data_IF_796765420263
#
_entry.id   IF_796765420263
#
_cell.length_a   1.000
_cell.length_b   1.000
_cell.length_c   1.000
_cell.angle_alpha   90.00
_cell.angle_beta   90.00
_cell.angle_gamma   90.00
#
_symmetry.space_group_name_H-M   'P 1'
#
loop_
_entity.id
_entity.type
_entity.pdbx_description
1 polymer ?
#
# COMPACT_ATOMS: atom_id res chain seq x y z
N UNK A 1 -35.30 -35.73 21.42
CA UNK A 1 -34.60 -36.69 21.60
C UNK A 1 -35.09 -37.84 21.98
N UNK A 2 -36.79 -37.67 22.39
CA UNK A 2 -37.37 -39.01 23.03
C UNK A 2 -37.91 -40.04 21.96
N UNK A 3 -37.98 -39.38 20.59
CA UNK A 3 -38.92 -40.03 19.28
C UNK A 3 -37.97 -40.70 18.40
N UNK A 4 -36.08 -40.27 18.55
CA UNK A 4 -35.31 -40.53 17.99
C UNK A 4 -35.47 -42.25 18.35
N UNK A 5 -34.88 -42.22 19.95
CA UNK A 5 -34.79 -43.30 20.52
C UNK A 5 -35.88 -44.16 20.56
N UNK A 6 -37.00 -43.97 20.36
CA UNK A 6 -38.52 -44.58 19.97
C UNK A 6 -38.04 -45.52 18.78
N UNK A 7 -37.90 -44.53 17.92
CA UNK A 7 -37.85 -44.81 16.58
C UNK A 7 -36.73 -46.36 16.49
N UNK A 8 -35.99 -46.54 17.17
CA UNK A 8 -34.61 -46.91 17.31
C UNK A 8 -34.87 -47.95 17.76
N UNK A 9 -35.78 -47.99 19.06
CA UNK A 9 -36.11 -49.39 20.08
C UNK A 9 -37.31 -50.02 19.08
N UNK A 10 -37.69 -49.49 18.00
CA UNK A 10 -38.98 -50.35 17.41
C UNK A 10 -38.16 -50.85 15.84
N UNK A 11 -36.85 -50.59 15.72
CA UNK A 11 -36.32 -50.78 14.56
C UNK A 11 -35.32 -52.42 14.89
N UNK A 12 -35.10 -52.28 15.90
CA UNK A 12 -34.18 -53.46 16.16
C UNK A 12 -35.41 -54.91 16.12
N UNK A 13 -34.45 -55.77 15.23
CA UNK A 13 -34.99 -57.13 14.98
C UNK A 13 -34.59 -57.52 16.41
N UNK A 14 -35.88 -58.30 17.07
CA UNK A 14 -36.03 -59.50 18.32
C UNK A 14 -34.56 -60.51 18.52
N UNK A 15 -33.75 -60.50 19.12
CA UNK A 15 -32.42 -61.20 19.08
C UNK A 15 -30.92 -60.02 18.77
N UNK A 16 -30.97 -59.21 18.75
CA UNK A 16 -29.83 -58.27 18.43
C UNK A 16 -29.56 -57.60 19.67
N UNK A 17 -28.13 -57.56 19.97
CA UNK A 17 -28.46 -56.58 21.23
C UNK A 17 -27.99 -55.04 20.74
N UNK A 18 -28.49 -54.19 21.30
CA UNK A 18 -28.84 -53.32 21.21
C UNK A 18 -27.48 -52.24 21.10
N UNK A 19 -26.57 -53.15 21.38
CA UNK A 19 -24.70 -52.68 21.85
C UNK A 19 -24.57 -52.60 20.11
N UNK A 20 -25.05 -53.65 19.27
CA UNK A 20 -24.48 -53.97 17.91
C UNK A 20 -24.76 -53.05 17.57
N UNK A 21 -26.13 -52.05 17.33
CA UNK A 21 -26.25 -50.92 16.39
C UNK A 21 -26.00 -49.90 16.62
N UNK A 22 -25.71 -49.42 18.28
CA UNK A 22 -25.31 -48.08 18.86
C UNK A 22 -23.90 -47.68 18.51
N UNK A 23 -22.96 -48.89 18.53
CA UNK A 23 -21.58 -48.88 18.18
C UNK A 23 -21.35 -48.36 16.68
N UNK A 24 -21.70 -48.91 16.05
CA UNK A 24 -21.46 -48.42 14.57
C UNK A 24 -21.61 -46.80 14.08
N UNK A 25 -22.86 -45.97 14.59
CA UNK A 25 -23.39 -45.09 14.47
C UNK A 25 -22.70 -44.12 15.59
N UNK A 26 -22.48 -44.55 16.24
CA UNK A 26 -21.50 -43.72 17.83
C UNK A 26 -19.97 -43.63 16.89
N UNK A 27 -19.53 -44.51 16.22
CA UNK A 27 -17.76 -44.71 15.24
C UNK A 27 -17.62 -43.65 14.29
N UNK A 28 -19.31 -43.88 13.39
CA UNK A 28 -19.59 -42.88 12.26
C UNK A 28 -19.57 -41.21 12.53
N UNK A 29 -20.30 -41.38 13.84
CA UNK A 29 -20.53 -39.37 14.52
C UNK A 29 -19.30 -38.90 15.13
N UNK A 30 -18.36 -40.04 15.55
CA UNK A 30 -17.08 -39.66 16.39
C UNK A 30 -15.99 -39.27 15.09
N UNK A 31 -16.53 -39.82 13.63
CA UNK A 31 -15.24 -39.90 12.74
C UNK A 31 -15.41 -38.63 11.98
N UNK A 32 -16.85 -38.38 11.76
CA UNK A 32 -17.72 -36.81 11.22
C UNK A 32 -16.97 -35.76 11.95
N UNK A 33 -17.06 -35.86 13.65
CA UNK A 33 -16.77 -34.85 14.33
C UNK A 33 -15.29 -34.82 14.75
N UNK A 34 -14.45 -35.81 14.28
CA UNK A 34 -12.93 -35.60 13.98
C UNK A 34 -12.52 -35.16 12.98
N UNK A 35 -13.08 -35.53 11.43
CA UNK A 35 -12.91 -35.16 10.05
C UNK A 35 -13.46 -33.18 10.31
N UNK A 36 -14.32 -33.03 11.09
CA UNK A 36 -15.02 -31.25 11.15
C UNK A 36 -13.81 -30.80 12.00
N UNK A 37 -13.48 -31.38 13.22
CA UNK A 37 -12.32 -30.85 14.62
C UNK A 37 -11.02 -30.64 13.54
N UNK A 38 -10.61 -31.88 12.54
CA UNK A 38 -9.32 -31.66 12.13
C UNK A 38 -9.74 -30.93 10.57
N UNK A 39 -10.41 -30.10 10.28
CA UNK A 39 -10.93 -29.46 8.68
C UNK A 39 -10.83 -27.73 9.64
N UNK A 40 -11.74 -27.86 10.69
CA UNK A 40 -11.57 -26.67 11.38
C UNK A 40 -9.80 -26.22 12.21
N UNK A 41 -9.14 -26.98 12.43
CA UNK A 41 -8.03 -26.83 13.07
C UNK A 41 -7.05 -26.23 11.91
N UNK A 42 -7.00 -26.89 10.73
CA UNK A 42 -6.35 -27.01 9.70
C UNK A 42 -6.41 -25.03 8.81
N UNK A 43 -7.98 -24.82 9.11
CA UNK A 43 -8.59 -23.33 8.92
C UNK A 43 -7.98 -22.03 9.84
N UNK A 44 -8.09 -23.04 11.13
CA UNK A 44 -7.13 -21.88 11.91
C UNK A 44 -5.70 -21.54 11.76
N UNK A 45 -4.96 -22.86 11.50
CA UNK A 45 -3.71 -22.64 11.32
C UNK A 45 -3.53 -21.33 9.91
N UNK A 46 -4.23 -21.71 9.05
CA UNK A 46 -4.23 -20.90 7.94
C UNK A 46 -4.44 -19.62 7.94
N UNK A 47 -5.42 -19.15 8.56
CA UNK A 47 -5.88 -17.88 9.23
C UNK A 47 -4.52 -17.29 10.28
N UNK A 48 -3.99 -18.40 10.94
CA UNK A 48 -3.06 -18.09 11.65
C UNK A 48 -1.63 -17.42 11.17
N UNK A 49 -1.12 -18.32 10.17
CA UNK A 49 -0.12 -18.03 9.42
C UNK A 49 -0.32 -16.93 8.45
N UNK A 50 -1.73 -16.78 7.41
CA UNK A 50 -1.58 -15.42 7.27
C UNK A 50 -1.45 -14.33 8.00
N UNK A 51 -2.08 -14.18 9.16
CA UNK A 51 -1.93 -13.01 10.03
C UNK A 51 -0.33 -13.03 10.72
N UNK A 52 0.46 -13.46 10.97
CA UNK A 52 1.65 -13.84 11.03
C UNK A 52 2.46 -13.41 10.14
N UNK A 53 1.84 -13.77 8.90
CA UNK A 53 3.04 -13.48 7.39
C UNK A 53 2.48 -12.13 7.67
N UNK A 54 1.37 -11.48 7.90
CA UNK A 54 1.17 -9.71 7.30
C UNK A 54 1.80 -9.03 8.79
N UNK A 55 1.94 -9.52 9.50
CA UNK A 55 2.12 -8.78 11.05
C UNK A 55 3.99 -8.87 10.52
N UNK A 56 4.70 -9.86 10.08
CA UNK A 56 6.42 -9.84 10.08
C UNK A 56 6.45 -8.73 8.49
N UNK A 57 5.53 -8.86 7.54
CA UNK A 57 5.46 -7.88 6.30
C UNK A 57 5.32 -6.40 6.94
N UNK A 58 4.30 -6.03 7.66
CA UNK A 58 4.16 -5.03 8.26
C UNK A 58 5.29 -4.19 9.11
N UNK A 59 5.83 -5.27 9.95
CA UNK A 59 7.34 -5.04 11.00
C UNK A 59 8.43 -4.42 10.24
N UNK A 60 8.50 -5.35 8.86
CA UNK A 60 9.45 -5.17 8.02
C UNK A 60 9.43 -3.94 6.81
N UNK A 61 8.16 -3.73 6.87
CA UNK A 61 8.13 -2.43 6.18
C UNK A 61 8.29 -1.15 7.15
N UNK A 62 7.52 -0.79 7.91
CA UNK A 62 7.61 -0.08 9.15
C UNK A 62 9.04 0.07 9.70
N UNK A 63 10.11 -0.80 9.34
CA UNK A 63 11.68 -0.69 9.69
C UNK A 63 12.39 -0.23 8.36
N UNK A 64 11.95 -0.76 7.24
CA UNK A 64 12.18 0.10 6.09
C UNK A 64 11.39 1.88 5.51
N UNK A 65 10.72 1.85 5.96
CA UNK A 65 10.46 3.37 6.47
C UNK A 65 10.94 4.34 7.06
N UNK A 66 10.92 3.60 8.55
CA UNK A 66 11.98 4.21 9.78
C UNK A 66 13.57 4.50 9.02
N UNK A 67 13.87 3.55 8.65
CA UNK A 67 15.20 3.69 7.71
C UNK A 67 15.27 4.99 6.78
N UNK A 68 14.05 5.08 5.62
CA UNK A 68 13.95 6.16 5.07
C UNK A 68 13.96 7.55 5.25
N UNK A 69 13.40 8.04 6.43
CA UNK A 69 12.77 8.72 6.88
C UNK A 69 14.52 8.99 7.81
N UNK A 70 14.66 8.09 8.51
CA UNK A 70 16.84 8.46 8.97
C UNK A 70 17.21 8.79 7.55
N UNK A 71 17.18 8.46 6.50
CA UNK A 71 18.45 8.72 5.40
C UNK A 71 18.17 10.01 5.10
N UNK A 72 16.60 10.32 5.02
CA UNK A 72 16.10 11.77 4.60
C UNK A 72 16.60 13.28 5.23
N UNK A 73 16.38 12.52 6.55
CA UNK A 73 16.89 13.53 7.91
C UNK A 73 18.35 13.74 7.67
N UNK A 74 19.23 13.15 7.46
CA UNK A 74 20.93 13.17 7.28
C UNK A 74 21.04 14.00 5.76
N UNK A 75 20.65 13.52 5.31
CA UNK A 75 20.28 14.38 3.57
C UNK A 75 20.04 15.96 3.70
N UNK A 76 19.29 16.05 4.90
CA UNK A 76 18.58 17.30 4.95
C UNK A 76 19.75 17.87 6.12
N UNK A 77 19.80 17.97 6.77
CA UNK A 77 20.32 18.49 8.02
C UNK A 77 22.18 18.43 7.38
N UNK A 78 22.69 17.41 6.78
CA UNK A 78 23.89 17.97 6.49
C UNK A 78 24.34 18.68 4.85
N UNK A 79 24.36 19.71 4.95
CA UNK A 79 24.96 20.63 3.73
C UNK A 79 25.94 19.94 3.15
N UNK A 80 26.93 19.93 3.44
CA UNK A 80 28.22 19.08 3.12
C UNK A 80 28.44 17.52 3.19
N UNK A 81 28.43 16.52 2.24
CA UNK A 81 28.67 15.24 2.00
C UNK A 81 30.17 15.09 2.61
N UNK A 82 29.95 15.24 3.85
CA UNK A 82 31.29 14.15 4.86
C UNK A 82 31.71 12.49 4.16
N UNK A 83 32.83 11.92 4.05
CA UNK A 83 33.15 10.90 3.78
C UNK A 83 32.39 9.52 5.58
N UNK A 84 32.47 10.14 6.37
CA UNK A 84 31.65 9.65 7.28
C UNK A 84 30.32 9.76 7.09
N UNK A 85 29.42 10.54 6.81
CA UNK A 85 28.10 10.69 6.57
C UNK A 85 27.43 9.60 5.22
N UNK A 86 28.61 9.87 4.21
CA UNK A 86 28.25 9.14 3.10
C UNK A 86 28.38 7.54 3.60
N UNK A 87 29.61 7.10 4.44
CA UNK A 87 29.47 5.47 5.24
C UNK A 87 28.52 5.35 5.90
N UNK A 88 28.05 6.18 6.80
CA UNK A 88 26.39 6.31 7.41
C UNK A 88 24.99 5.70 6.73
N UNK A 89 24.94 6.28 5.33
CA UNK A 89 24.33 6.47 4.38
C UNK A 89 24.02 5.11 3.69
N UNK A 90 25.64 4.71 3.46
CA UNK A 90 25.46 3.23 3.13
C UNK A 90 25.22 2.68 3.87
N UNK A 91 25.69 2.04 5.22
CA UNK A 91 25.12 1.14 5.79
C UNK A 91 23.88 0.85 6.24
N UNK A 92 22.79 2.20 6.22
CA UNK A 92 21.27 2.11 6.22
C UNK A 92 20.54 1.53 4.68
N UNK A 93 21.70 1.72 3.62
CA UNK A 93 21.18 1.68 2.42
C UNK A 93 21.21 -0.02 2.23
N UNK A 94 21.99 -0.74 3.17
CA UNK A 94 22.82 -1.98 3.32
C UNK A 94 21.65 -3.03 3.92
N UNK A 95 21.13 -2.21 4.67
CA UNK A 95 20.42 -2.57 5.79
C UNK A 95 18.72 -3.18 5.57
N UNK A 96 18.46 -1.76 4.70
CA UNK A 96 17.37 -1.13 3.86
C UNK A 96 17.04 -2.31 2.69
N UNK A 97 18.50 -2.44 2.33
CA UNK A 97 18.38 -3.69 0.73
C UNK A 97 18.45 -5.21 0.92
N UNK A 98 18.34 -5.58 2.03
CA UNK A 98 18.03 -6.92 3.89
C UNK A 98 16.84 -6.87 3.30
N UNK A 99 16.18 -5.72 4.16
CA UNK A 99 14.81 -5.70 4.93
C UNK A 99 14.06 -5.57 3.07
N UNK A 100 14.42 -5.11 1.93
CA UNK A 100 13.40 -4.87 1.05
C UNK A 100 13.28 -6.16 0.71
N UNK A 101 14.23 -6.89 0.41
CA UNK A 101 14.67 -8.58 0.10
C UNK A 101 13.85 -9.54 0.98
N UNK A 102 13.62 -9.37 1.73
CA UNK A 102 12.76 -9.90 3.18
C UNK A 102 11.42 -9.65 2.36
N UNK A 103 11.21 -8.48 2.71
CA UNK A 103 9.59 -8.03 2.27
C UNK A 103 9.02 -8.40 0.69
N UNK A 104 9.80 -8.21 0.01
CA UNK A 104 9.75 -8.92 -1.34
C UNK A 104 9.71 -10.28 -1.40
N UNK A 105 10.56 -11.10 -0.97
CA UNK A 105 10.01 -12.59 -0.93
C UNK A 105 8.81 -12.93 -0.02
N UNK A 106 8.88 -12.34 1.24
CA UNK A 106 7.10 -12.21 1.77
C UNK A 106 5.46 -12.09 0.76
N UNK A 107 5.69 -10.57 -0.21
CA UNK A 107 5.06 -10.29 -0.73
C UNK A 107 5.13 -11.28 -2.48
N UNK A 108 6.06 -11.44 -2.79
CA UNK A 108 5.82 -12.63 -3.87
C UNK A 108 5.51 -14.11 -3.43
N UNK A 109 5.22 -14.38 -2.08
CA UNK A 109 4.73 -15.49 -1.66
C UNK A 109 3.12 -15.55 -1.17
N UNK A 110 2.92 -14.05 -0.94
CA UNK A 110 1.52 -13.83 -0.51
C UNK A 110 0.78 -13.02 -1.49
N UNK A 111 0.99 -12.48 -2.43
CA UNK A 111 0.66 -11.55 -3.11
C UNK A 111 -0.48 -10.48 -2.91
N UNK A 112 -1.38 -11.42 -2.32
CA UNK A 112 -3.03 -10.70 -1.62
C UNK A 112 -3.01 -9.97 -0.39
N UNK A 113 -1.67 -10.39 0.13
CA UNK A 113 -1.35 -9.37 1.51
C UNK A 113 -0.94 -8.33 1.48
N UNK A 114 -0.40 -7.68 0.72
CA UNK A 114 -0.02 -6.50 0.49
C UNK A 114 -0.95 -5.57 -0.26
N UNK A 115 -0.84 -4.01 0.30
CA UNK A 115 -1.93 -2.92 -0.21
C UNK A 115 -1.27 -2.49 -0.74
N UNK A 116 -1.79 -1.24 -1.41
CA UNK A 116 -1.38 -0.74 -2.61
C UNK A 116 -0.63 0.07 -1.68
N UNK A 117 -0.34 0.70 -0.43
CA UNK A 117 0.60 1.82 0.06
C UNK A 117 2.01 1.21 0.46
N UNK A 118 1.98 -0.52 1.18
CA UNK A 118 2.78 -1.53 0.66
C UNK A 118 3.93 -1.51 -0.56
N UNK A 119 2.90 -1.60 -1.36
CA UNK A 119 3.90 -1.50 -2.79
C UNK A 119 4.48 -0.24 -3.36
N UNK A 120 3.44 0.69 -2.67
CA UNK A 120 3.62 2.54 -3.19
C UNK A 120 5.90 2.24 -2.37
N UNK A 121 5.39 1.63 -1.64
CA UNK A 121 6.74 1.83 -0.26
C UNK A 121 7.61 1.07 -0.97
N UNK A 122 7.87 0.17 -1.21
CA UNK A 122 8.57 -0.74 -1.77
C UNK A 122 8.89 -0.23 -3.09
N UNK A 123 8.20 0.46 -4.04
CA UNK A 123 8.75 0.96 -5.15
C UNK A 123 9.57 1.94 -5.20
N UNK A 124 9.03 2.81 -4.21
CA UNK A 124 9.85 4.93 -3.95
C UNK A 124 11.54 2.97 -3.10
N UNK A 125 11.44 2.39 -2.25
CA UNK A 125 12.54 1.85 -1.44
C UNK A 125 13.36 1.66 -3.18
N UNK A 126 12.88 0.66 -3.73
CA UNK A 126 13.50 0.12 -4.80
C UNK A 126 14.22 1.22 -5.80
N UNK A 127 13.67 2.26 -6.05
CA UNK A 127 14.17 3.60 -7.05
C UNK A 127 15.63 3.95 -6.25
N UNK A 128 15.42 4.14 -4.84
CA UNK A 128 16.23 4.83 -4.16
C UNK A 128 17.37 3.97 -3.81
N UNK A 129 17.27 2.78 -3.97
CA UNK A 129 18.17 1.27 -4.03
C UNK A 129 19.23 1.36 -5.56
N UNK A 130 18.03 1.81 -6.55
CA UNK A 130 18.69 2.15 -7.86
C UNK A 130 18.62 1.24 -8.85
N UNK A 131 17.61 0.42 -8.04
CA UNK A 131 16.34 -1.04 -8.96
C UNK A 131 15.24 -0.14 -9.99
N UNK A 132 15.30 0.42 -10.69
CA UNK A 132 14.49 1.08 -11.46
C UNK A 132 13.08 -0.03 -11.61
N UNK A 133 13.65 -1.61 -12.27
CA UNK A 133 13.18 -2.32 -12.87
C UNK A 133 12.01 -2.97 -11.77
N UNK A 134 11.97 -3.33 -10.47
CA UNK A 134 11.67 -3.77 -9.17
C UNK A 134 11.05 -2.15 -9.12
N UNK A 135 11.05 -1.22 -9.11
CA UNK A 135 10.78 -0.28 -8.96
C UNK A 135 9.10 0.30 -9.67
N UNK A 136 9.20 0.07 -10.53
CA UNK A 136 8.11 0.03 -11.59
C UNK A 136 7.48 -0.66 -11.62
N UNK A 137 7.48 -1.73 -11.19
CA UNK A 137 6.64 -3.27 -11.53
C UNK A 137 6.17 -2.78 -10.28
N UNK A 138 6.49 -2.60 -8.75
CA UNK A 138 5.69 -2.38 -7.51
C UNK A 138 4.70 -1.40 -8.09
N UNK A 139 5.29 0.01 -8.48
CA UNK A 139 4.20 1.36 -8.89
C UNK A 139 3.05 0.54 -9.94
N UNK A 140 3.58 -0.01 -10.91
CA UNK A 140 2.03 -0.30 -11.86
C UNK A 140 1.09 -1.47 -10.99
N UNK A 141 1.62 -2.38 -9.78
CA UNK A 141 0.79 -2.87 -8.95
C UNK A 141 0.12 -2.58 -8.22
N UNK A 142 0.62 -1.18 -7.57
CA UNK A 142 0.40 -0.80 -6.27
C UNK A 142 -0.80 0.67 -7.21
N UNK A 143 -0.90 1.09 -8.51
CA UNK A 143 -2.05 1.69 -9.35
C UNK A 143 -3.26 0.64 -9.34
N UNK A 144 -2.46 -0.17 -10.30
CA UNK A 144 -3.60 -1.31 -10.37
C UNK A 144 -4.74 -1.79 -8.72
N UNK A 145 -4.27 -2.15 -7.99
CA UNK A 145 -4.50 -2.27 -6.69
C UNK A 145 -5.45 -1.00 -6.31
N UNK A 146 -5.28 0.00 -6.28
CA UNK A 146 -5.76 0.82 -5.43
C UNK A 146 -7.36 1.05 -5.97
N UNK A 147 -7.82 1.04 -4.60
CA UNK A 147 -9.88 0.62 -4.53
C UNK A 147 -10.45 1.77 -4.30
N UNK A 148 -9.56 2.90 -3.97
CA UNK A 148 -10.54 4.09 -4.11
C UNK A 148 -10.04 4.87 -5.05
N UNK A 149 -10.81 5.91 -5.19
CA UNK A 149 -10.60 7.31 -5.85
C UNK A 149 -9.35 7.99 -5.81
N UNK A 150 -9.43 8.37 -4.04
CA UNK A 150 -8.47 8.72 -3.60
C UNK A 150 -6.86 8.24 -3.25
N UNK A 151 -7.14 7.01 -3.16
CA UNK A 151 -5.91 6.44 -3.40
C UNK A 151 -5.20 5.96 -4.95
N UNK A 152 -6.08 5.81 -6.12
CA UNK A 152 -5.59 5.79 -7.25
C UNK A 152 -5.12 7.05 -7.53
N UNK A 153 -5.73 8.50 -7.63
CA UNK A 153 -5.14 9.65 -7.50
C UNK A 153 -3.60 9.67 -7.01
N UNK A 154 -3.66 9.64 -5.52
CA UNK A 154 -2.25 9.29 -5.36
C UNK A 154 -1.42 8.67 -5.57
N UNK A 155 -1.04 7.00 -6.17
CA UNK A 155 -0.37 6.25 -6.63
C UNK A 155 -0.06 6.64 -8.06
N UNK A 156 -0.87 6.78 -9.22
CA UNK A 156 -1.20 7.48 -10.11
C UNK A 156 -0.06 9.24 -9.94
N UNK A 157 -0.43 9.88 -9.44
CA UNK A 157 0.62 11.45 -8.69
C UNK A 157 2.29 10.29 -8.96
N UNK A 158 2.11 9.93 -7.75
CA UNK A 158 3.30 9.27 -6.79
C UNK A 158 4.16 8.68 -8.47
N UNK A 159 3.37 7.89 -8.66
CA UNK A 159 4.30 7.18 -10.34
C UNK A 159 4.61 7.85 -11.48
N UNK A 160 3.59 8.80 -11.58
CA UNK A 160 4.05 10.14 -12.76
C UNK A 160 5.11 10.72 -12.34
N UNK A 161 5.23 10.83 -10.94
CA UNK A 161 6.59 11.46 -10.09
C UNK A 161 7.74 10.63 -10.23
N UNK A 162 7.31 9.52 -10.51
CA UNK A 162 8.76 8.38 -10.33
C UNK A 162 8.75 8.54 -11.82
N UNK A 163 7.83 8.41 -13.14
CA UNK A 163 8.60 8.53 -14.81
C UNK A 163 8.99 9.68 -15.03
N UNK A 164 8.73 10.87 -14.74
CA UNK A 164 9.72 12.10 -14.73
C UNK A 164 11.30 12.18 -14.56
N UNK A 165 11.39 11.73 -12.91
CA UNK A 165 12.53 11.18 -12.93
C UNK A 165 13.68 10.12 -13.68
N UNK A 166 13.00 9.55 -14.96
CA UNK A 166 13.39 8.04 -15.32
C UNK A 166 13.12 9.08 -16.55
N UNK A 167 13.37 10.54 -16.71
CA UNK A 167 13.12 10.76 -18.31
C UNK A 167 11.70 10.36 -18.96
N UNK A 168 11.18 9.93 -18.69
CA UNK A 168 9.67 9.59 -19.29
C UNK A 168 8.20 10.01 -19.22
N UNK A 169 8.59 11.49 -19.97
CA UNK A 169 8.09 12.95 -19.46
C UNK A 169 6.82 12.57 -20.17
N UNK A 170 6.39 12.16 -21.33
CA UNK A 170 5.16 12.08 -21.80
C UNK A 170 3.99 10.84 -21.20
N UNK A 171 4.72 9.89 -21.12
CA UNK A 171 3.87 8.83 -20.11
C UNK A 171 3.65 9.50 -18.54
N UNK A 172 4.60 10.37 -17.75
CA UNK A 172 4.45 10.53 -16.78
C UNK A 172 3.50 11.55 -16.92
N UNK A 173 2.96 12.57 -18.04
CA UNK A 173 1.91 13.96 -18.18
C UNK A 173 0.74 13.04 -18.18
N UNK A 174 0.72 12.20 -18.98
CA UNK A 174 -0.61 11.29 -18.99
C UNK A 174 -0.88 10.90 -17.62
N UNK A 175 -0.13 9.77 -16.84
CA UNK A 175 -0.51 9.20 -15.54
C UNK A 175 -1.17 10.67 -14.46
N UNK A 176 0.05 11.96 -14.63
CA UNK A 176 -1.03 12.90 -14.08
C UNK A 176 -1.69 13.22 -14.35
N UNK A 177 -2.46 13.21 -15.47
CA UNK A 177 -3.30 13.97 -16.28
C UNK A 177 -4.85 12.95 -15.67
N UNK A 178 -4.33 11.10 -15.67
CA UNK A 178 -5.24 10.57 -15.24
C UNK A 178 -5.39 10.45 -13.87
N UNK A 179 -4.75 11.08 -12.78
CA UNK A 179 -4.69 11.36 -11.64
C UNK A 179 -5.54 12.44 -11.45
N UNK A 180 -5.65 13.25 -12.21
CA UNK A 180 -6.24 14.51 -11.97
C UNK A 180 -7.81 14.19 -12.31
N UNK A 181 -8.19 13.50 -13.12
CA UNK A 181 -9.51 13.11 -14.02
C UNK A 181 -10.13 11.98 -12.54
N UNK A 182 -9.92 11.76 -11.58
CA UNK A 182 -10.04 10.80 -10.14
C UNK A 182 -11.38 11.97 -10.02
N UNK A 183 -12.38 10.91 -10.37
CA UNK A 183 -14.29 11.84 -9.73
C UNK A 183 -14.36 11.87 -7.67
N UNK A 184 -13.65 13.15 -7.59
CA UNK A 184 -13.32 13.73 -6.19
C UNK A 184 -15.52 14.50 -5.81
N UNK A 185 -15.58 14.33 -4.65
CA UNK A 185 -16.65 15.14 -3.93
C UNK A 185 -16.72 16.67 -3.73
N UNK A 186 -15.47 16.98 -4.02
CA UNK A 186 -14.95 18.73 -4.08
C UNK A 186 -15.03 18.67 -2.37
N UNK A 187 -14.36 18.00 -1.46
CA UNK A 187 -13.95 18.18 -0.15
C UNK A 187 -12.38 18.62 0.21
N UNK A 188 -12.60 19.58 1.05
CA UNK A 188 -11.27 20.50 1.02
C UNK A 188 -9.91 19.68 0.93
N UNK A 189 -10.15 18.60 1.64
CA UNK A 189 -8.85 17.37 1.84
C UNK A 189 -8.57 17.48 -0.02
N UNK A 190 -9.98 16.58 -0.64
CA UNK A 190 -9.85 16.02 -1.97
C UNK A 190 -9.01 17.59 -3.00
N UNK A 191 -9.61 18.66 -2.83
CA UNK A 191 -8.88 19.96 -3.38
C UNK A 191 -7.44 20.35 -3.18
N UNK A 192 -7.02 19.91 -1.78
CA UNK A 192 -5.74 19.99 -1.45
C UNK A 192 -4.98 18.85 -1.96
N UNK A 193 -5.36 17.88 -2.04
CA UNK A 193 -4.73 17.02 -2.50
C UNK A 193 -4.48 16.67 -4.49
N UNK A 194 -5.35 17.64 -4.97
CA UNK A 194 -5.33 18.06 -6.55
C UNK A 194 -4.20 19.49 -6.79
N UNK A 195 -4.68 20.17 -5.93
CA UNK A 195 -4.05 21.34 -5.70
C UNK A 195 -2.15 20.88 -5.64
N UNK A 196 -1.91 20.38 -5.04
CA UNK A 196 -0.40 19.83 -4.25
C UNK A 196 -0.06 19.24 -5.64
N UNK A 197 -0.80 17.98 -6.07
CA UNK A 197 -0.21 17.66 -7.62
C UNK A 197 -0.23 18.32 -8.70
N UNK A 198 -0.91 19.43 -8.93
CA UNK A 198 -0.77 20.60 -9.77
C UNK A 198 0.33 21.10 -9.32
N UNK A 199 0.93 21.50 -7.93
CA UNK A 199 1.89 22.11 -7.54
C UNK A 199 3.55 20.99 -7.91
N UNK A 200 3.28 19.82 -7.93
CA UNK A 200 4.58 18.73 -8.15
C UNK A 200 4.43 18.65 -9.32
N UNK A 201 3.75 18.45 -10.38
CA UNK A 201 3.59 18.20 -11.62
C UNK A 201 4.15 19.83 -11.87
N UNK A 202 3.97 21.08 -11.97
CA UNK A 202 4.28 22.45 -12.27
C UNK A 202 5.64 21.92 -12.22
N UNK A 203 6.28 21.51 -10.69
CA UNK A 203 7.96 22.07 -10.38
C UNK A 203 8.60 20.86 -11.65
N UNK A 204 8.36 19.55 -11.65
CA UNK A 204 8.42 18.73 -12.55
C UNK A 204 8.60 19.53 -14.00
N UNK A 205 8.02 19.85 -14.93
CA UNK A 205 8.22 21.18 -16.10
C UNK A 205 8.83 21.80 -15.73
N UNK A 206 9.09 22.51 -14.57
CA UNK A 206 9.98 23.73 -15.30
C UNK A 206 11.47 22.67 -14.87
N UNK A 207 11.80 21.80 -14.12
CA UNK A 207 12.75 21.07 -14.20
C UNK A 207 13.13 20.37 -15.86
N UNK A 208 12.18 19.91 -16.51
CA UNK A 208 12.10 19.92 -17.70
C UNK A 208 12.47 21.41 -18.82
N UNK A 209 12.56 22.53 -17.71
CA UNK A 209 12.73 23.83 -19.25
C UNK A 209 11.22 24.45 -19.96
N UNK A 210 10.18 23.38 -19.43
CA UNK A 210 8.71 23.84 -19.44
C UNK A 210 7.80 24.52 -19.11
N UNK A 211 8.54 26.05 -19.12
CA UNK A 211 7.87 26.97 -18.61
C UNK A 211 6.62 27.71 -18.52
N UNK A 212 5.81 27.23 -20.02
CA UNK A 212 5.03 27.48 -20.70
C UNK A 212 3.60 26.48 -19.06
N UNK A 213 3.72 24.98 -19.53
CA UNK A 213 2.96 24.83 -18.80
C UNK A 213 3.52 24.40 -16.99
N UNK A 214 4.39 24.72 -16.56
CA UNK A 214 4.71 25.55 -15.41
C UNK A 214 3.88 26.19 -14.99
N UNK A 215 3.36 27.74 -15.84
CA UNK A 215 2.58 28.82 -15.22
C UNK A 215 1.11 28.60 -15.12
N UNK A 216 0.87 27.69 -16.22
CA UNK A 216 -0.59 26.65 -16.40
C UNK A 216 -0.85 26.05 -15.16
N UNK A 217 -0.31 25.14 -14.63
CA UNK A 217 -0.26 24.16 -14.09
C UNK A 217 -0.48 25.00 -12.03
N UNK A 218 0.64 25.61 -12.20
CA UNK A 218 0.56 26.35 -11.31
C UNK A 218 -0.66 27.80 -10.75
N UNK A 219 -1.66 28.11 -12.01
CA UNK A 219 -2.97 28.64 -11.98
C UNK A 219 -3.79 28.04 -11.68
N UNK A 220 -4.03 26.48 -12.14
CA UNK A 220 -4.86 25.51 -11.79
C UNK A 220 -4.49 24.97 -10.47
N UNK A 221 -3.41 24.72 -10.04
CA UNK A 221 -3.12 24.95 -8.51
C UNK A 221 -3.62 26.13 -7.53
N UNK A 222 -3.66 27.18 -8.14
CA UNK A 222 -3.86 28.23 -7.17
C UNK A 222 -6.09 28.40 -7.41
N UNK A 223 -6.28 28.08 -8.64
CA UNK A 223 -7.76 27.81 -8.68
C UNK A 223 -8.49 26.80 -7.72
N UNK A 224 -7.80 25.78 -7.88
CA UNK A 224 -8.23 24.23 -6.86
C UNK A 224 -7.94 25.01 -5.35
N UNK A 225 -7.02 26.24 -5.29
CA UNK A 225 -6.64 26.32 -3.88
C UNK A 225 -7.86 27.24 -3.30
N UNK A 226 -8.24 27.87 -4.08
CA UNK A 226 -9.80 29.06 -3.84
C UNK A 226 -10.54 28.13 -3.78
N UNK A 227 -11.23 27.45 -3.85
CA UNK A 227 -12.52 26.40 -3.78
C UNK A 227 -12.62 25.92 -2.05
N UNK A 228 -11.45 25.22 -1.48
CA UNK A 228 -11.29 24.96 -0.18
C UNK A 228 -12.03 26.26 1.06
N UNK A 229 -12.80 25.94 0.89
CA UNK A 229 -13.70 26.16 2.62
C UNK A 229 -13.00 26.63 3.50
N UNK A 230 -12.31 25.63 4.35
CA UNK A 230 -11.78 25.77 5.36
C UNK A 230 -9.86 26.89 5.67
N UNK A 231 -10.43 28.25 5.71
CA UNK A 231 -9.33 28.93 5.99
C UNK A 231 -7.96 28.46 6.27
N UNK A 232 -8.19 28.28 6.85
CA UNK A 232 -6.95 27.70 7.53
C UNK A 232 -5.88 26.63 6.44
N UNK A 233 -6.90 25.85 6.15
CA UNK A 233 -5.85 24.61 4.87
C UNK A 233 -5.40 25.69 3.97
N UNK A 234 -6.44 26.73 3.43
CA UNK A 234 -6.49 27.35 2.28
C UNK A 234 -4.97 28.00 2.31
N UNK A 235 -4.79 29.02 3.02
CA UNK A 235 -3.55 29.84 3.52
C UNK A 235 -2.63 28.83 3.92
N UNK A 236 -2.58 27.63 4.43
CA UNK A 236 -1.57 26.54 4.32
C UNK A 236 -1.06 26.39 2.90
N UNK A 237 -1.76 25.77 2.06
CA UNK A 237 -1.33 25.64 0.94
C UNK A 237 -1.68 27.00 -0.16
N UNK A 238 -1.31 27.77 0.12
CA UNK A 238 -1.56 29.03 -0.68
C UNK A 238 0.26 29.66 -0.06
N UNK A 239 0.54 29.34 0.58
CA UNK A 239 2.01 29.42 1.40
C UNK A 239 3.02 28.42 0.77
N UNK A 240 2.58 27.48 0.03
CA UNK A 240 2.60 26.58 -0.38
C UNK A 240 3.26 26.41 -2.25
N UNK A 241 2.34 27.16 -2.48
CA UNK A 241 1.81 27.39 -4.23
C UNK A 241 2.63 28.85 -4.32
N UNK A 242 2.71 29.53 -3.10
CA UNK A 242 3.57 31.23 -3.24
C UNK A 242 4.94 30.75 -3.27
N UNK A 243 5.41 29.62 -2.40
CA UNK A 243 6.86 29.55 -2.27
C UNK A 243 7.58 28.90 -3.75
N UNK A 244 6.36 27.88 -4.01
CA UNK A 244 6.69 27.10 -5.14
C UNK A 244 6.95 28.26 -6.60
N UNK A 245 6.18 28.60 -6.66
CA UNK A 245 6.11 30.69 -7.96
C UNK A 245 7.42 31.13 -7.37
N UNK A 246 8.09 31.04 -6.05
CA UNK A 246 9.27 32.09 -5.71
C UNK A 246 8.78 33.01 -5.19
N UNK A 247 7.66 33.12 -4.36
CA UNK A 247 6.81 34.63 -4.24
C UNK A 247 7.19 34.30 -2.73
N UNK A 248 7.59 33.13 -1.65
CA UNK A 248 7.50 32.98 -0.23
C UNK A 248 8.89 33.26 -0.36
N UNK A 249 9.34 34.59 1.00
CA UNK A 249 10.45 34.81 1.36
C UNK A 249 10.77 34.02 2.84
#
# INVERSE_FOLDING_TARGET
MNDLLLVLLRAAPEGKDLATIITPIMSALALILSCAAFIFSVFIQLRERKRNIRQTLSTTLSEIAGINVKVFTLRREEEEKTPELVEVINNYNAQRGTLVSAADFLMEQNSRLASDVDLALMARTYDQLGDTGKANQYWCEAVKRASTPAQNHKQQRDYAAFLFKKNQAEEARRMFEQSLAANFEGRDDELAYLAQTFVLWAGLEKDFDNHADFERLMQEAGAKCQLIKNLKKRKELQEVIDRANGKGK
#
